data_IF_443804261957
#
_entry.id   IF_443804261957
#
_cell.length_a   1.000
_cell.length_b   1.000
_cell.length_c   1.000
_cell.angle_alpha   90.00
_cell.angle_beta   90.00
_cell.angle_gamma   90.00
#
_symmetry.space_group_name_H-M   'P 1'
#
loop_
_entity.id
_entity.type
_entity.pdbx_description
1 polymer ?
#
# COMPACT_ATOMS: atom_id res chain seq x y z
N UNK A 1 26.87 -11.72 13.77
CA UNK A 1 25.94 -10.97 12.71
C UNK A 1 27.09 -11.32 11.10
N UNK A 2 27.36 -11.88 10.82
CA UNK A 2 28.13 -12.16 9.91
C UNK A 2 27.68 -12.15 8.26
N UNK A 3 26.04 -12.30 8.53
CA UNK A 3 24.72 -13.03 7.47
C UNK A 3 24.24 -11.45 7.39
N UNK A 4 24.59 -10.73 7.85
CA UNK A 4 23.90 -9.27 7.14
C UNK A 4 25.01 -8.06 7.35
N UNK A 5 24.24 -7.41 6.21
CA UNK A 5 24.93 -5.92 6.19
C UNK A 5 24.15 -4.71 6.71
N UNK A 6 24.54 -3.75 7.22
CA UNK A 6 24.70 -2.42 7.41
C UNK A 6 23.76 -1.65 6.17
N UNK A 7 22.55 -0.95 5.92
CA UNK A 7 22.72 -0.10 5.36
C UNK A 7 21.94 1.19 6.06
N UNK A 8 22.36 2.29 5.38
CA UNK A 8 22.46 3.55 6.11
C UNK A 8 21.09 4.31 5.25
N UNK A 9 20.62 5.41 6.75
CA UNK A 9 19.58 6.65 5.64
C UNK A 9 19.98 7.03 4.02
N UNK A 10 19.37 6.96 3.17
CA UNK A 10 19.71 7.49 1.84
C UNK A 10 20.01 6.51 0.88
N UNK A 11 20.58 5.06 1.44
CA UNK A 11 21.02 4.05 0.81
C UNK A 11 19.69 2.87 0.50
N UNK A 12 19.81 2.47 -0.77
CA UNK A 12 18.88 1.11 -1.58
C UNK A 12 18.95 -0.28 -1.41
N UNK A 13 18.08 -1.13 -0.99
CA UNK A 13 18.29 -2.17 -1.04
C UNK A 13 18.12 -2.56 -1.92
N UNK A 14 18.23 -4.00 -2.70
CA UNK A 14 18.47 -4.78 -4.01
C UNK A 14 18.10 -6.01 -3.98
N UNK A 15 17.27 -6.59 -4.41
CA UNK A 15 17.42 -8.16 -4.95
C UNK A 15 17.14 -8.27 -6.14
N UNK A 16 17.62 -9.23 -7.08
CA UNK A 16 18.12 -9.53 -8.36
C UNK A 16 16.28 -10.54 -8.48
N UNK A 17 15.99 -11.33 -7.82
CA UNK A 17 15.13 -12.06 -8.04
C UNK A 17 14.07 -11.73 -8.60
N UNK A 18 13.46 -11.71 -9.57
CA UNK A 18 12.24 -11.26 -9.90
C UNK A 18 10.97 -11.76 -9.88
N UNK A 19 11.08 -13.40 -10.49
CA UNK A 19 10.64 -14.27 -10.47
C UNK A 19 9.69 -14.97 -9.42
N UNK A 20 9.73 -14.67 -8.24
CA UNK A 20 9.57 -15.31 -6.70
C UNK A 20 8.50 -14.11 -6.20
N UNK A 21 8.74 -12.98 -6.47
CA UNK A 21 7.76 -12.08 -6.23
C UNK A 21 6.42 -11.29 -7.09
N UNK A 22 5.97 -12.18 -7.44
CA UNK A 22 4.79 -11.86 -8.57
C UNK A 22 4.72 -10.83 -9.43
N UNK A 23 6.13 -10.89 -10.09
CA UNK A 23 6.77 -10.44 -10.99
C UNK A 23 7.16 -8.81 -11.11
N UNK A 24 7.19 -8.33 -9.85
CA UNK A 24 8.39 -7.57 -9.41
C UNK A 24 9.54 -7.85 -8.69
N UNK A 25 10.42 -6.77 -8.70
CA UNK A 25 11.82 -6.49 -8.39
C UNK A 25 11.85 -5.79 -6.99
N UNK A 26 12.69 -6.43 -6.40
CA UNK A 26 12.76 -5.96 -4.86
C UNK A 26 13.38 -4.51 -4.51
N UNK A 27 13.15 -3.36 -4.46
CA UNK A 27 13.99 -2.36 -4.39
C UNK A 27 13.17 -1.64 -3.45
N UNK A 28 14.28 -0.72 -2.49
CA UNK A 28 13.42 -0.55 -1.35
C UNK A 28 14.67 0.92 -0.75
N UNK A 29 14.42 1.85 -0.65
CA UNK A 29 15.15 3.22 -0.16
C UNK A 29 14.70 2.94 1.41
N UNK A 30 16.04 3.59 2.36
CA UNK A 30 15.86 3.75 3.92
C UNK A 30 15.55 5.43 3.74
N UNK A 31 14.39 5.25 4.66
CA UNK A 31 13.99 6.83 4.79
C UNK A 31 13.53 6.95 6.17
N UNK A 32 13.32 6.02 6.73
CA UNK A 32 12.86 6.76 8.60
C UNK A 32 13.67 6.41 9.49
N UNK A 33 14.79 5.33 8.99
CA UNK A 33 15.89 4.87 10.21
C UNK A 33 16.92 5.59 9.91
N UNK A 34 17.71 5.45 10.75
CA UNK A 34 19.46 6.03 10.36
C UNK A 34 20.53 5.02 9.76
N UNK A 35 19.83 3.80 10.75
CA UNK A 35 20.66 2.44 9.79
C UNK A 35 19.61 1.16 10.19
N UNK A 36 19.70 0.67 9.18
CA UNK A 36 19.22 -0.56 9.16
C UNK A 36 20.33 -1.78 9.01
N UNK A 37 19.66 -3.29 9.45
CA UNK A 37 20.33 -4.38 8.68
C UNK A 37 19.14 -5.16 7.86
N UNK A 38 20.15 -5.27 6.85
CA UNK A 38 19.18 -6.36 5.65
C UNK A 38 20.51 -7.86 5.38
N UNK A 39 19.92 -8.39 5.16
CA UNK A 39 20.39 -10.13 4.65
C UNK A 39 21.47 -9.79 3.74
N UNK A 40 22.53 -10.70 3.55
CA UNK A 40 24.03 -10.45 2.38
C UNK A 40 23.36 -10.90 1.27
N UNK A 41 22.30 -11.35 0.74
CA UNK A 41 21.87 -11.26 -0.63
C UNK A 41 21.03 -9.96 -1.06
N UNK A 42 21.43 -8.96 -0.36
CA UNK A 42 20.77 -7.76 -0.64
C UNK A 42 22.26 -7.23 -1.12
N UNK A 43 22.00 -6.67 -2.56
CA UNK A 43 22.96 -5.55 -3.19
C UNK A 43 22.73 -4.30 -2.24
N UNK A 44 23.09 -3.55 -2.05
CA UNK A 44 23.17 -2.29 -1.03
C UNK A 44 24.10 -1.13 -1.78
N UNK A 45 23.20 0.20 -2.48
CA UNK A 45 23.73 0.99 -3.44
C UNK A 45 23.28 2.43 -3.14
N UNK A 46 23.95 3.07 -3.34
CA UNK A 46 23.34 4.83 -3.17
C UNK A 46 23.24 5.76 -4.65
N UNK A 47 22.69 7.25 -4.47
CA UNK A 47 23.09 7.96 -5.22
C UNK A 47 24.52 8.65 -5.11
N UNK A 48 25.21 8.90 -5.88
CA UNK A 48 26.75 9.29 -6.06
C UNK A 48 26.76 10.56 -6.12
N UNK A 49 25.92 11.17 -6.59
CA UNK A 49 25.85 12.93 -6.62
C UNK A 49 23.84 13.01 -6.55
N UNK A 50 23.86 13.49 -4.88
CA UNK A 50 22.60 14.02 -4.40
C UNK A 50 22.07 15.45 -5.07
N UNK A 51 23.34 16.34 -5.60
CA UNK A 51 22.85 17.68 -6.23
C UNK A 51 22.04 17.60 -7.33
N UNK A 52 22.51 16.06 -7.78
CA UNK A 52 21.84 16.23 -9.35
C UNK A 52 20.75 15.15 -9.53
N UNK A 53 20.42 13.84 -8.18
CA UNK A 53 19.89 13.34 -8.24
C UNK A 53 19.44 12.66 -6.99
N UNK A 54 17.86 12.90 -6.61
CA UNK A 54 17.31 12.54 -5.09
C UNK A 54 16.93 11.40 -5.05
N UNK A 55 17.70 10.56 -4.24
CA UNK A 55 17.15 9.37 -3.99
C UNK A 55 15.41 8.64 -4.22
N UNK A 56 14.68 9.97 -3.43
CA UNK A 56 13.45 10.11 -3.21
C UNK A 56 12.97 9.73 -4.52
N UNK A 57 13.67 10.92 -5.28
CA UNK A 57 12.94 10.46 -7.30
C UNK A 57 13.37 9.20 -7.49
N UNK A 58 14.21 8.83 -7.66
CA UNK A 58 15.42 7.63 -7.86
C UNK A 58 13.96 6.26 -7.54
N UNK A 59 13.56 6.31 -6.02
CA UNK A 59 12.95 5.68 -5.33
C UNK A 59 11.37 5.82 -6.14
N UNK A 60 10.80 6.77 -6.77
CA UNK A 60 9.70 7.11 -7.23
C UNK A 60 9.49 6.31 -8.52
N UNK A 61 10.81 6.44 -9.19
CA UNK A 61 11.20 5.91 -11.21
C UNK A 61 10.87 4.61 -10.58
N UNK A 62 11.99 3.97 -9.32
CA UNK A 62 11.60 2.23 -8.97
C UNK A 62 10.30 2.26 -8.87
N UNK A 63 9.05 2.66 -8.43
CA UNK A 63 8.00 2.22 -8.07
C UNK A 63 7.12 1.79 -9.04
N UNK A 64 7.32 2.46 -10.20
CA UNK A 64 6.68 2.58 -11.18
C UNK A 64 6.26 0.81 -11.97
N UNK A 65 5.03 0.52 -11.88
CA UNK A 65 4.63 -1.01 -12.74
C UNK A 65 5.20 -0.95 -14.15
N UNK A 66 5.96 -0.02 -14.66
CA UNK A 66 6.65 -0.30 -15.84
C UNK A 66 7.72 -0.28 -15.85
N UNK A 67 8.56 0.10 -14.76
CA UNK A 67 9.67 -0.20 -14.44
C UNK A 67 9.87 -2.32 -13.95
N UNK A 68 8.66 -2.59 -13.25
CA UNK A 68 8.62 -3.81 -12.77
C UNK A 68 8.94 -4.56 -14.22
N UNK A 69 7.69 -4.20 -15.20
CA UNK A 69 7.81 -5.13 -16.54
C UNK A 69 9.38 -4.71 -17.13
N UNK A 70 9.91 -3.42 -16.64
CA UNK A 70 11.29 -3.63 -17.78
C UNK A 70 11.90 -4.70 -17.11
N UNK A 71 11.79 -4.99 -15.93
CA UNK A 71 12.83 -5.81 -14.73
C UNK A 71 12.63 -7.38 -14.88
N UNK A 72 11.40 -7.21 -15.28
CA UNK A 72 11.17 -8.42 -16.12
C UNK A 72 11.69 -9.47 -17.17
N UNK A 73 11.41 -8.25 -18.32
CA UNK A 73 11.82 -8.42 -19.62
C UNK A 73 13.46 -8.53 -19.64
N UNK A 74 14.12 -8.09 -18.41
CA UNK A 74 15.82 -8.10 -18.86
C UNK A 74 15.97 -9.31 -17.60
N UNK A 75 14.94 -9.55 -17.14
CA UNK A 75 15.70 -11.11 -16.45
C UNK A 75 15.74 -11.84 -17.58
N UNK A 76 16.92 -12.75 -16.92
CA UNK A 76 17.60 -14.12 -17.15
C UNK A 76 17.38 -15.42 -15.84
N UNK A 77 17.77 -16.38 -16.93
CA UNK A 77 17.69 -17.67 -15.99
C UNK A 77 16.30 -18.40 -15.98
N UNK A 78 17.17 -20.00 -16.44
CA UNK A 78 16.00 -21.04 -16.49
C UNK A 78 15.21 -21.07 -15.35
N UNK A 79 15.72 -21.36 -14.15
CA UNK A 79 14.99 -21.29 -12.52
C UNK A 79 14.71 -20.53 -11.86
N UNK A 80 15.88 -19.59 -11.84
CA UNK A 80 15.13 -18.19 -10.91
C UNK A 80 15.62 -17.11 -12.14
N UNK A 81 14.92 -16.22 -12.58
CA UNK A 81 14.87 -14.96 -13.68
C UNK A 81 15.25 -13.84 -12.70
N UNK A 82 17.06 -13.43 -12.80
CA UNK A 82 16.83 -11.80 -11.96
C UNK A 82 17.35 -10.93 -13.11
N UNK A 83 16.88 -9.93 -12.70
CA UNK A 83 18.08 -8.93 -13.21
C UNK A 83 19.22 -8.39 -12.53
N UNK A 84 20.46 -8.86 -12.95
CA UNK A 84 21.60 -8.32 -12.22
C UNK A 84 22.14 -7.46 -12.43
N UNK A 85 23.15 -6.84 -11.34
CA UNK A 85 22.99 -5.47 -10.90
C UNK A 85 23.79 -5.02 -12.33
N UNK A 86 24.75 -5.48 -13.42
CA UNK A 86 25.14 -5.06 -14.72
C UNK A 86 23.86 -4.40 -15.29
N UNK A 87 23.11 -5.12 -15.68
CA UNK A 87 21.97 -5.00 -16.03
C UNK A 87 20.79 -3.76 -15.96
N UNK A 88 21.02 -3.21 -14.00
CA UNK A 88 20.44 -2.59 -13.78
C UNK A 88 20.67 -0.89 -13.91
N UNK A 89 22.45 -1.34 -13.52
CA UNK A 89 23.25 -0.14 -13.93
C UNK A 89 22.81 0.72 -15.68
N UNK A 90 22.75 -0.52 -16.79
CA UNK A 90 22.37 -0.04 -17.90
C UNK A 90 21.08 0.53 -18.16
N UNK A 91 20.08 0.93 -17.22
CA UNK A 91 18.69 1.49 -16.95
C UNK A 91 18.85 2.53 -17.05
N UNK A 92 18.25 3.56 -17.91
CA UNK A 92 17.99 4.98 -18.42
C UNK A 92 16.72 5.31 -17.65
N UNK A 93 16.57 6.09 -17.31
CA UNK A 93 16.02 7.19 -16.54
C UNK A 93 15.68 8.78 -16.86
N UNK A 94 15.04 9.26 -16.94
CA UNK A 94 15.46 11.19 -16.94
C UNK A 94 15.58 11.93 -15.82
N UNK A 95 16.43 12.56 -15.65
CA UNK A 95 17.14 13.19 -14.68
C UNK A 95 17.17 14.66 -14.59
N UNK A 96 15.19 15.54 -14.58
CA UNK A 96 14.91 16.51 -14.34
C UNK A 96 16.02 17.26 -13.78
N UNK A 97 15.99 18.58 -13.97
CA UNK A 97 16.99 19.61 -12.85
C UNK A 97 16.40 19.36 -11.37
N UNK A 98 17.46 19.53 -10.06
CA UNK A 98 16.96 19.23 -9.19
C UNK A 98 15.85 19.69 -8.67
N UNK A 99 15.09 20.96 -8.97
CA UNK A 99 14.24 22.09 -8.33
C UNK A 99 12.95 20.99 -8.73
N UNK A 100 12.93 20.51 -10.35
CA UNK A 100 11.79 19.51 -10.63
C UNK A 100 11.44 18.13 -9.75
N UNK A 101 12.90 17.71 -9.66
CA UNK A 101 12.45 16.42 -8.99
C UNK A 101 12.04 16.55 -7.31
N UNK A 102 12.21 17.77 -6.56
CA UNK A 102 11.95 18.38 -5.53
C UNK A 102 10.54 18.05 -5.60
N UNK A 103 10.25 18.91 -6.97
CA UNK A 103 8.55 19.48 -6.96
C UNK A 103 7.78 18.12 -6.71
N UNK A 104 8.11 17.09 -7.79
CA UNK A 104 7.66 15.65 -7.90
C UNK A 104 7.75 15.20 -6.25
N UNK A 105 8.80 15.13 -5.80
CA UNK A 105 8.92 14.16 -4.88
C UNK A 105 8.05 14.52 -3.79
N UNK A 106 7.79 16.17 -3.38
CA UNK A 106 7.13 16.76 -2.54
C UNK A 106 5.06 16.61 -2.83
N UNK A 107 5.31 16.54 -4.19
CA UNK A 107 3.65 16.55 -4.29
C UNK A 107 3.02 14.88 -3.90
N UNK A 108 4.14 13.73 -4.75
CA UNK A 108 3.64 12.90 -3.96
C UNK A 108 3.80 12.38 -2.33
N UNK A 109 4.72 12.82 -1.84
CA UNK A 109 4.85 12.82 -0.12
C UNK A 109 3.55 13.22 0.25
N UNK A 110 3.18 14.68 -0.11
CA UNK A 110 1.85 15.11 0.12
C UNK A 110 0.53 14.50 0.66
N UNK A 111 -0.06 13.27 -0.65
CA UNK A 111 -0.74 12.40 -1.12
C UNK A 111 -0.23 11.12 -0.03
N UNK A 112 0.83 10.46 -0.12
CA UNK A 112 1.39 9.48 0.89
C UNK A 112 0.81 10.22 2.41
N UNK A 113 1.36 10.97 2.60
CA UNK A 113 0.98 11.59 4.02
C UNK A 113 -0.19 11.49 4.48
N UNK A 114 -1.16 12.19 3.46
CA UNK A 114 -2.32 11.94 3.78
C UNK A 114 -3.40 10.85 3.40
N UNK A 115 -2.59 9.72 3.21
CA UNK A 115 -3.72 8.13 2.96
C UNK A 115 -2.90 7.72 4.42
N UNK A 116 -2.04 7.92 4.97
CA UNK A 116 -1.35 7.45 6.22
C UNK A 116 -1.95 8.40 7.65
N UNK A 117 -2.16 9.42 7.16
CA UNK A 117 -3.07 10.30 8.55
C UNK A 117 -4.55 10.21 8.70
N UNK A 118 -5.37 9.63 6.97
CA UNK A 118 -6.39 9.36 6.97
C UNK A 118 -6.49 7.74 7.54
N UNK A 119 -5.60 6.69 6.97
CA UNK A 119 -5.53 5.43 7.69
C UNK A 119 -5.13 5.37 9.63
N UNK A 120 -4.71 6.19 10.33
CA UNK A 120 -4.57 6.24 11.46
C UNK A 120 -5.98 6.92 12.06
N UNK A 121 -6.38 7.94 11.43
CA UNK A 121 -7.74 7.98 11.99
C UNK A 121 -8.70 7.04 11.57
N UNK A 122 -8.77 6.39 10.40
CA UNK A 122 -9.79 4.75 10.88
C UNK A 122 -9.83 4.21 12.21
N UNK A 123 -7.99 3.98 12.24
CA UNK A 123 -8.22 2.96 13.15
C UNK A 123 -8.47 3.56 14.56
N UNK A 124 -7.99 4.87 14.51
CA UNK A 124 -8.45 5.19 16.35
C UNK A 124 -10.21 5.58 16.01
N UNK A 125 -10.76 5.79 15.03
CA UNK A 125 -12.20 5.63 15.07
C UNK A 125 -12.50 4.28 15.64
N UNK A 126 -11.99 3.07 15.11
CA UNK A 126 -12.55 1.64 15.35
C UNK A 126 -12.64 1.22 16.46
N UNK A 127 -10.93 2.03 17.24
CA UNK A 127 -10.31 1.23 18.35
C UNK A 127 -11.60 2.28 19.69
N UNK A 128 -11.94 3.47 19.19
CA UNK A 128 -12.77 4.54 19.73
C UNK A 128 -14.22 3.90 20.08
N UNK A 129 -14.88 2.74 18.89
CA UNK A 129 -16.02 2.49 18.63
C UNK A 129 -15.73 1.01 19.29
N UNK A 130 -14.75 0.11 19.68
CA UNK A 130 -14.82 -0.62 20.17
C UNK A 130 -14.41 -0.90 21.99
N UNK A 131 -14.31 0.42 21.90
CA UNK A 131 -13.81 1.08 23.72
C UNK A 131 -15.28 1.14 24.16
N UNK A 132 -16.34 2.02 23.22
CA UNK A 132 -17.61 2.10 23.17
C UNK A 132 -18.06 1.17 23.77
N UNK A 133 -18.30 0.11 22.39
CA UNK A 133 -19.01 -1.11 22.93
C UNK A 133 -18.86 -1.67 24.01
N UNK A 134 -17.43 -2.33 24.52
CA UNK A 134 -16.88 -2.87 25.56
C UNK A 134 -17.64 -1.90 27.14
N UNK A 135 -17.43 -0.51 26.64
CA UNK A 135 -17.87 0.11 27.99
C UNK A 135 -19.53 0.32 28.26
N UNK A 136 -20.53 0.18 27.39
CA UNK A 136 -21.65 0.10 27.00
C UNK A 136 -22.49 -1.20 27.12
N UNK A 137 -21.61 -2.20 26.43
CA UNK A 137 -22.59 -3.28 26.65
C UNK A 137 -21.77 -4.57 26.90
N UNK A 138 -20.53 -4.74 27.02
CA UNK A 138 -19.69 -5.57 27.77
C UNK A 138 -19.49 -5.04 29.56
N UNK A 139 -19.02 -3.93 29.85
CA UNK A 139 -18.51 -3.96 31.30
C UNK A 139 -19.73 -2.74 31.83
N UNK A 140 -21.02 -3.29 31.12
CA UNK A 140 -21.77 -2.22 32.12
C UNK A 140 -22.74 -3.02 33.13
N UNK A 141 -22.59 -2.80 33.82
CA UNK A 141 -22.95 -3.20 35.86
C UNK A 141 -24.37 -3.46 35.57
N UNK A 142 -25.23 -2.98 34.48
CA UNK A 142 -26.69 -2.74 34.54
C UNK A 142 -27.57 -3.97 33.84
N UNK A 143 -26.52 -4.82 33.28
CA UNK A 143 -27.06 -5.65 32.25
C UNK A 143 -28.16 -6.68 32.40
N UNK A 144 -27.47 -7.09 33.72
CA UNK A 144 -29.26 -7.70 34.79
C UNK A 144 -30.36 -7.47 34.73
N UNK A 145 -30.36 -5.83 34.28
CA UNK A 145 -31.79 -4.93 34.09
C UNK A 145 -32.03 -5.11 33.15
N UNK A 146 -31.53 -5.96 32.12
CA UNK A 146 -32.07 -5.57 30.55
C UNK A 146 -32.54 -7.21 30.28
N UNK A 147 -33.99 -6.45 29.68
CA UNK A 147 -35.20 -7.45 29.21
C UNK A 147 -34.37 -8.30 28.19
N UNK A 148 -34.62 -10.02 28.05
CA UNK A 148 -34.50 -10.83 27.39
C UNK A 148 -35.00 -10.82 26.47
N UNK A 149 -34.85 -10.93 25.35
CA UNK A 149 -35.44 -10.83 23.84
C UNK A 149 -35.09 -11.80 22.41
N UNK A 150 -36.28 -11.82 22.02
CA UNK A 150 -35.24 -12.79 21.05
C UNK A 150 -35.01 -11.60 19.68
N UNK A 151 -34.00 -12.77 18.44
CA UNK A 151 -34.36 -11.89 17.35
C UNK A 151 -35.55 -11.85 16.33
N UNK A 152 -36.71 -12.49 16.55
CA UNK A 152 -37.67 -12.23 16.19
C UNK A 152 -38.86 -10.76 17.02
N UNK A 153 -38.60 -10.90 17.88
CA UNK A 153 -39.17 -9.79 18.40
C UNK A 153 -38.81 -8.17 18.11
N UNK A 154 -37.58 -8.26 17.40
CA UNK A 154 -36.99 -6.88 17.18
C UNK A 154 -36.66 -6.81 15.68
N UNK A 155 -36.60 -7.68 14.82
CA UNK A 155 -36.56 -7.78 13.31
C UNK A 155 -37.78 -7.86 12.73
N UNK A 156 -38.05 -7.63 11.42
CA UNK A 156 -39.04 -7.44 10.63
C UNK A 156 -37.99 -8.01 9.43
N UNK A 157 -38.07 -9.16 9.19
CA UNK A 157 -38.00 -9.41 7.43
C UNK A 157 -39.12 -8.73 6.57
N UNK A 158 -38.18 -7.59 5.59
CA UNK A 158 -38.99 -7.39 4.58
C UNK A 158 -38.33 -7.77 3.52
N UNK A 159 -38.86 -8.44 2.60
CA UNK A 159 -38.53 -9.12 1.22
C UNK A 159 -38.34 -7.78 0.16
N UNK A 160 -37.41 -7.41 -0.32
CA UNK A 160 -37.44 -6.33 -1.55
C UNK A 160 -38.64 -6.75 -2.52
N UNK A 161 -38.14 -5.93 -3.59
CA UNK A 161 -38.56 -6.73 -4.91
C UNK A 161 -37.61 -6.97 -6.16
N UNK A 162 -37.94 -7.85 -7.03
CA UNK A 162 -37.04 -7.59 -8.15
C UNK A 162 -37.18 -6.44 -9.10
N UNK A 163 -36.16 -5.91 -9.41
CA UNK A 163 -35.87 -5.15 -9.97
C UNK A 163 -34.96 -5.27 -11.09
N UNK A 164 -35.25 -5.43 -12.40
CA UNK A 164 -34.04 -6.08 -13.57
C UNK A 164 -33.66 -4.91 -13.78
N UNK A 165 -32.38 -5.06 -14.73
CA UNK A 165 -32.09 -3.69 -14.87
C UNK A 165 -32.39 -3.29 -16.08
N UNK A 166 -33.32 -3.55 -16.70
CA UNK A 166 -34.20 -3.04 -18.16
C UNK A 166 -35.29 -2.24 -17.38
N UNK A 167 -35.58 -2.36 -16.55
CA UNK A 167 -36.97 -1.35 -15.35
C UNK A 167 -36.49 -0.45 -14.93
N UNK A 168 -35.23 -0.05 -14.57
CA UNK A 168 -34.43 0.73 -13.67
C UNK A 168 -34.36 2.17 -14.90
N UNK A 169 -34.86 3.44 -14.54
CA UNK A 169 -35.49 4.34 -15.10
C UNK A 169 -34.14 5.86 -14.84
N UNK A 170 -33.42 5.08 -14.07
CA UNK A 170 -32.67 6.57 -13.40
C UNK A 170 -33.64 6.86 -12.50
N UNK A 171 -32.57 7.47 -10.99
CA UNK A 171 -33.32 8.02 -9.81
C UNK A 171 -32.18 8.37 -9.13
N UNK A 172 -33.09 9.15 -8.13
CA UNK A 172 -32.17 9.65 -6.23
C UNK A 172 -32.02 8.46 -6.02
N UNK A 173 -32.65 7.57 -5.52
CA UNK A 173 -31.73 6.45 -5.10
C UNK A 173 -31.06 5.19 -5.48
N UNK A 174 -30.17 4.79 -4.76
CA UNK A 174 -28.94 3.96 -5.35
C UNK A 174 -30.02 2.48 -5.08
N UNK A 175 -30.41 2.00 -6.40
CA UNK A 175 -30.45 0.42 -6.02
C UNK A 175 -29.59 -0.66 -6.34
N UNK A 176 -29.21 -0.82 -4.50
CA UNK A 176 -28.41 -2.30 -4.21
C UNK A 176 -28.95 -3.51 -4.54
N UNK A 177 -27.33 -4.45 -4.94
CA UNK A 177 -27.92 -5.63 -5.48
C UNK A 177 -26.62 -6.48 -4.47
N UNK A 178 -26.73 -7.53 -4.75
CA UNK A 178 -25.60 -8.87 -3.82
C UNK A 178 -24.31 -8.02 -3.92
N UNK A 179 -23.35 -7.60 -4.78
CA UNK A 179 -22.53 -6.92 -5.15
C UNK A 179 -22.41 -5.27 -4.42
N UNK A 180 -23.23 -5.13 -4.34
CA UNK A 180 -23.08 -3.16 -4.15
C UNK A 180 -24.40 -2.69 -5.14
N UNK A 181 -24.17 -1.12 -5.40
CA UNK A 181 -25.18 -0.54 -6.43
C UNK A 181 -24.75 -0.93 -7.69
N UNK A 182 -26.33 -1.26 -8.28
CA UNK A 182 -25.98 -1.71 -9.57
C UNK A 182 -27.32 -0.86 -10.28
N UNK A 183 -27.27 0.37 -9.91
CA UNK A 183 -27.98 1.08 -10.61
C UNK A 183 -28.72 2.74 -9.93
N UNK A 184 -29.66 3.57 -10.32
CA UNK A 184 -29.81 4.17 -9.70
C UNK A 184 -31.94 4.39 -10.33
#
# INVERSE_FOLDING_TARGET
FTKYKVVKKGQFTYIPDTSRRGDKIAIALLEDYEEGLVSNVYTVFEVIDTEKLLPEYLMLWFSRPEFDRYARFKSHGSVREVMDWEEMCKVELPVPDIEKQRKIVKAYKTITDRIDLKQKINDNLDDTAQTLYQKYFESNSDKSSWKQGTVGDVLQLQRGHDLPRTEMTGGKYPVAGSTGTIGY
#
